data_IF_382891823604
#
_entry.id   IF_382891823604
#
_cell.length_a   1.000
_cell.length_b   1.000
_cell.length_c   1.000
_cell.angle_alpha   90.00
_cell.angle_beta   90.00
_cell.angle_gamma   90.00
#
_symmetry.space_group_name_H-M   'P 1'
#
loop_
_entity.id
_entity.type
_entity.pdbx_description
1 polymer ?
#
# COMPACT_ATOMS: atom_id res chain seq x y z
N UNK A 1 15.15 5.89 -1.51
CA UNK A 1 14.74 6.12 -3.14
C UNK A 1 15.49 6.57 -3.69
N UNK A 2 15.14 6.81 -5.31
CA UNK A 2 16.28 6.50 -6.38
C UNK A 2 16.63 8.54 -6.42
N UNK A 3 15.44 8.92 -5.99
CA UNK A 3 15.54 10.58 -6.22
C UNK A 3 15.45 10.96 -4.49
N UNK A 4 15.08 10.72 -3.43
CA UNK A 4 15.12 11.28 -2.10
C UNK A 4 14.63 11.83 -1.97
N UNK A 5 13.29 12.50 -2.62
CA UNK A 5 12.37 13.14 -2.53
C UNK A 5 11.03 13.09 -3.32
N UNK A 6 9.82 13.23 -2.90
CA UNK A 6 8.48 13.31 -4.03
C UNK A 6 7.74 14.74 -3.49
N UNK A 7 6.71 15.21 -4.72
CA UNK A 7 6.09 16.14 -4.40
C UNK A 7 4.48 15.52 -5.00
N UNK A 8 3.75 15.76 -4.18
CA UNK A 8 2.26 14.97 -4.29
C UNK A 8 1.16 16.22 -4.16
N UNK A 9 0.44 16.43 -4.85
CA UNK A 9 -1.01 17.08 -4.36
C UNK A 9 -1.62 16.80 -3.64
N UNK A 10 -2.25 17.82 -2.53
CA UNK A 10 -2.83 17.31 -1.70
C UNK A 10 -4.54 16.74 -2.52
N UNK A 11 -5.34 15.61 -1.46
CA UNK A 11 -6.54 15.23 -2.33
C UNK A 11 -7.46 16.27 -2.04
N UNK A 12 -8.14 16.72 -2.39
CA UNK A 12 -9.71 17.19 -2.28
C UNK A 12 -10.45 16.88 -1.47
N UNK A 13 -11.89 17.15 -1.10
CA UNK A 13 -12.81 16.55 -0.87
C UNK A 13 -13.47 15.46 -1.49
N UNK A 14 -14.27 14.46 -0.81
CA UNK A 14 -14.78 13.04 -1.41
C UNK A 14 -16.32 13.39 -0.72
N UNK A 15 -17.05 13.24 -1.96
CA UNK A 15 -18.50 12.95 -1.37
C UNK A 15 -19.21 11.68 -0.46
N UNK A 16 -18.02 10.85 -0.57
CA UNK A 16 -18.65 9.79 0.12
C UNK A 16 -18.02 9.52 1.60
N UNK A 17 -17.00 10.72 1.88
CA UNK A 17 -16.96 10.75 3.50
C UNK A 17 -15.46 11.68 3.59
N UNK A 18 -15.00 11.78 4.93
CA UNK A 18 -13.85 12.41 5.13
C UNK A 18 -13.04 11.01 4.99
N UNK A 19 -11.59 11.41 4.11
CA UNK A 19 -10.28 10.54 3.73
C UNK A 19 -8.88 11.13 4.34
N UNK A 20 -8.72 11.39 5.79
CA UNK A 20 -7.81 11.92 6.08
C UNK A 20 -6.20 10.83 5.15
N UNK A 21 -5.16 11.77 5.47
CA UNK A 21 -4.09 11.33 4.47
C UNK A 21 -3.00 11.33 5.92
N UNK A 22 -3.32 11.26 6.72
CA UNK A 22 -2.51 11.71 7.99
C UNK A 22 -1.75 10.33 8.27
N UNK A 23 -2.40 8.96 8.67
CA UNK A 23 -1.30 7.56 8.25
C UNK A 23 -0.46 7.59 7.22
N UNK A 24 -0.51 7.85 6.31
CA UNK A 24 0.30 7.86 5.06
C UNK A 24 1.45 9.14 5.46
N UNK A 25 1.34 10.10 6.16
CA UNK A 25 2.37 11.44 6.35
C UNK A 25 3.21 10.65 7.87
N UNK A 26 2.24 10.10 8.51
CA UNK A 26 2.98 9.20 9.72
C UNK A 26 3.40 8.52 9.23
N UNK A 27 3.50 7.35 8.29
CA UNK A 27 4.34 6.08 7.71
C UNK A 27 5.67 6.93 7.55
N UNK A 28 5.48 7.65 6.67
CA UNK A 28 7.14 7.98 5.86
C UNK A 28 7.43 8.96 6.83
N UNK A 29 7.03 9.58 7.97
CA UNK A 29 7.96 10.12 8.91
C UNK A 29 8.89 9.29 9.49
N UNK A 30 8.18 8.04 9.82
CA UNK A 30 8.16 7.09 10.90
C UNK A 30 9.46 6.34 10.46
N UNK A 31 9.49 6.43 8.93
CA UNK A 31 10.97 5.90 8.41
C UNK A 31 11.77 7.10 7.88
N UNK A 32 11.67 8.19 8.49
CA UNK A 32 12.72 9.23 8.02
C UNK A 32 12.57 9.99 6.93
N UNK A 33 11.59 10.73 6.32
CA UNK A 33 10.92 10.96 5.73
C UNK A 33 10.41 12.87 6.62
N UNK A 34 11.37 14.09 5.95
CA UNK A 34 10.27 14.94 6.56
C UNK A 34 9.12 15.48 5.35
N UNK A 35 7.86 15.61 6.09
CA UNK A 35 7.39 15.88 5.31
C UNK A 35 6.73 17.40 5.67
N UNK A 36 6.80 18.07 4.91
CA UNK A 36 5.98 19.87 5.06
C UNK A 36 4.58 19.90 3.77
N UNK A 37 4.31 20.74 4.52
CA UNK A 37 2.87 21.19 3.32
C UNK A 37 3.07 22.46 2.84
N UNK A 38 3.03 22.82 1.72
CA UNK A 38 3.59 23.95 0.83
C UNK A 38 2.61 24.24 -0.53
N UNK A 39 1.99 25.32 -0.16
CA UNK A 39 0.64 25.44 -1.25
C UNK A 39 0.20 24.75 -1.80
N UNK A 40 -0.75 24.33 -1.05
CA UNK A 40 -1.49 23.00 -1.35
C UNK A 40 -0.96 21.36 -1.88
N UNK A 41 0.21 21.22 -1.99
CA UNK A 41 1.09 20.05 -2.25
C UNK A 41 1.70 19.51 -1.10
N UNK A 42 2.23 18.61 -0.98
CA UNK A 42 3.19 17.68 0.04
C UNK A 42 4.14 17.51 -0.33
N UNK A 43 5.36 18.06 0.48
CA UNK A 43 6.50 17.93 0.08
C UNK A 43 7.49 16.71 1.01
N UNK A 44 8.00 15.70 0.61
CA UNK A 44 8.02 14.24 1.11
C UNK A 44 10.21 14.06 0.83
N UNK A 45 11.01 14.60 1.52
CA UNK A 45 12.46 14.81 1.89
C UNK A 45 13.05 13.95 2.43
N UNK A 46 14.14 13.60 2.14
CA UNK A 46 14.93 12.63 2.89
C UNK A 46 16.09 12.87 3.22
N UNK A 47 16.92 14.80 2.85
CA UNK A 47 18.06 14.60 3.09
C UNK A 47 18.78 14.07 2.28
N UNK A 48 19.10 13.79 1.35
CA UNK A 48 20.26 12.33 0.97
C UNK A 48 20.74 11.04 1.89
N UNK A 49 19.95 11.25 3.37
CA UNK A 49 20.02 9.63 4.45
C UNK A 49 19.30 9.07 3.81
N UNK A 50 18.33 8.86 2.73
CA UNK A 50 17.28 7.39 2.86
C UNK A 50 16.88 7.22 3.66
N UNK A 51 15.65 6.55 3.65
CA UNK A 51 14.39 5.77 4.28
C UNK A 51 15.24 4.81 5.03
N UNK A 52 14.78 4.73 6.50
CA UNK A 52 15.30 3.74 7.79
C UNK A 52 13.98 3.49 8.00
N UNK A 53 14.06 1.74 7.96
CA UNK A 53 13.32 0.84 8.68
C UNK A 53 13.04 1.35 9.83
N UNK A 54 11.83 1.17 10.08
CA UNK A 54 11.13 1.40 11.78
C UNK A 54 9.93 0.27 11.75
N UNK A 55 9.33 0.31 12.95
CA UNK A 55 7.85 -0.09 13.56
C UNK A 55 7.06 1.02 13.26
N UNK A 56 6.19 0.68 13.09
CA UNK A 56 5.02 1.76 12.59
C UNK A 56 3.42 0.85 12.84
N UNK A 57 2.72 1.77 13.54
CA UNK A 57 1.52 0.94 14.00
C UNK A 57 0.35 2.17 13.60
N UNK A 58 -0.31 1.50 12.53
CA UNK A 58 -1.29 2.54 12.37
C UNK A 58 -2.70 1.87 13.19
N UNK A 59 -3.27 3.50 13.40
CA UNK A 59 -3.98 3.72 14.77
C UNK A 59 -5.63 3.36 13.97
N UNK A 60 -5.88 3.06 12.48
CA UNK A 60 -7.12 2.68 11.66
C UNK A 60 -6.37 2.26 10.27
N UNK A 61 -7.13 1.25 10.16
CA UNK A 61 -6.92 -0.05 9.06
C UNK A 61 -6.77 1.11 8.20
N UNK A 62 -6.06 1.11 7.24
CA UNK A 62 -6.04 1.56 6.02
C UNK A 62 -5.43 1.31 4.45
N UNK A 63 -5.98 0.64 3.95
CA UNK A 63 -5.39 0.05 2.16
C UNK A 63 -4.33 0.62 1.73
N UNK A 64 -4.01 2.28 1.52
CA UNK A 64 -3.44 3.06 0.84
C UNK A 64 -2.65 2.99 1.52
N UNK A 65 -2.55 3.35 3.26
CA UNK A 65 -1.30 3.95 3.94
C UNK A 65 -0.87 2.94 3.98
N UNK A 66 -1.10 1.77 4.16
CA UNK A 66 -0.17 0.41 3.82
C UNK A 66 0.61 -0.02 2.66
N UNK A 67 -0.13 0.34 1.58
CA UNK A 67 0.28 -0.14 0.43
C UNK A 67 1.52 1.13 0.21
N UNK A 68 1.30 2.51 0.34
CA UNK A 68 2.50 3.24 0.44
C UNK A 68 3.51 3.22 1.06
N UNK A 69 3.07 3.06 2.64
CA UNK A 69 4.28 2.82 3.59
C UNK A 69 5.37 1.26 2.96
N UNK A 70 4.45 0.64 2.23
CA UNK A 70 5.01 -0.95 2.16
C UNK A 70 6.29 -0.95 0.56
N UNK A 71 5.65 0.35 0.07
CA UNK A 71 6.42 0.72 -1.78
C UNK A 71 7.44 1.42 -0.73
N UNK A 72 7.59 2.05 0.07
CA UNK A 72 8.58 3.03 0.84
C UNK A 72 9.69 2.42 1.89
N UNK A 73 9.13 1.25 2.35
CA UNK A 73 10.31 0.41 3.38
C UNK A 73 10.49 -0.61 2.62
N UNK A 74 10.38 -1.36 1.18
CA UNK A 74 11.17 -1.99 -0.02
C UNK A 74 12.65 -1.38 -0.45
N UNK A 75 12.43 -0.15 -0.06
CA UNK A 75 14.21 0.59 -0.26
C UNK A 75 14.79 1.24 0.85
N UNK A 76 13.90 1.06 2.23
CA UNK A 76 14.42 1.52 3.26
C UNK A 76 15.44 0.72 3.79
N UNK A 77 16.57 1.55 4.26
CA UNK A 77 17.54 0.68 4.95
C UNK A 77 17.21 0.50 6.46
N UNK A 78 17.44 -1.69 6.27
CA UNK A 78 17.04 -2.31 7.51
C UNK A 78 15.94 -3.15 7.57
N UNK A 79 14.68 -3.14 8.70
CA UNK A 79 13.91 -3.60 8.94
C UNK A 79 12.49 -2.64 9.05
N UNK A 80 11.48 -2.85 8.40
CA UNK A 80 10.22 -2.00 8.78
C UNK A 80 9.65 -3.47 8.92
N UNK A 81 8.29 -3.02 10.56
CA UNK A 81 7.26 -3.83 10.54
C UNK A 81 6.17 -2.47 10.80
N UNK A 82 5.28 -2.79 10.05
CA UNK A 82 4.01 -2.80 9.56
C UNK A 82 2.54 -3.10 10.75
N UNK A 83 2.43 -2.71 11.74
CA UNK A 83 1.01 -3.13 13.02
C UNK A 83 0.00 -2.60 12.25
N UNK A 84 -1.42 -3.30 12.53
CA UNK A 84 -2.79 -3.18 12.49
C UNK A 84 -2.70 -2.71 10.87
N UNK A 85 -2.29 -3.69 10.02
CA UNK A 85 -1.73 -3.41 7.98
C UNK A 85 -3.11 -4.10 7.83
N UNK A 86 -3.47 -3.19 6.39
CA UNK A 86 -4.68 -3.71 5.54
C UNK A 86 -4.60 -5.24 5.70
N UNK A 87 -5.75 -5.90 5.67
CA UNK A 87 -5.43 -7.80 5.06
C UNK A 87 -5.72 -8.22 3.58
N UNK A 88 -6.39 -6.76 2.93
CA UNK A 88 -7.49 -6.89 2.04
C UNK A 88 -6.69 -8.05 0.69
N UNK A 89 -7.17 -8.37 -0.21
CA UNK A 89 -6.68 -9.18 -1.53
C UNK A 89 -5.14 -8.42 -2.46
N UNK A 90 -5.58 -7.69 -2.67
CA UNK A 90 -5.04 -6.41 -2.94
C UNK A 90 -4.09 -6.02 -2.35
N UNK A 91 -3.47 -6.35 -1.05
CA UNK A 91 -2.07 -6.22 -0.35
C UNK A 91 -1.44 -7.25 -0.49
N UNK A 92 -2.02 -8.52 -0.53
CA UNK A 92 -1.39 -9.53 -0.65
C UNK A 92 -0.77 -9.53 -2.37
N UNK A 93 -1.65 -9.11 -3.31
CA UNK A 93 -0.97 -8.88 -4.59
C UNK A 93 -0.02 -8.18 -4.78
N UNK A 94 0.13 -6.83 -4.35
CA UNK A 94 0.91 -5.73 -4.09
C UNK A 94 2.33 -6.68 -3.75
N UNK A 95 2.31 -7.10 -2.37
CA UNK A 95 3.90 -8.01 -1.58
C UNK A 95 4.03 -8.79 -2.39
N UNK A 96 3.05 -9.56 -3.33
CA UNK A 96 3.80 -10.94 -4.24
C UNK A 96 4.53 -10.55 -5.31
N UNK A 97 4.10 -8.87 -6.20
CA UNK A 97 4.81 -8.24 -7.07
C UNK A 97 5.67 -7.63 -6.51
N UNK A 98 6.04 -7.10 -5.24
CA UNK A 98 6.98 -6.72 -4.73
C UNK A 98 8.18 -7.59 -4.85
N UNK A 99 7.63 -8.46 -3.93
CA UNK A 99 8.61 -10.27 -4.01
C UNK A 99 8.90 -10.45 -5.18
N UNK A 100 8.02 -10.54 -6.01
CA UNK A 100 8.56 -10.98 -7.58
C UNK A 100 9.88 -10.30 -7.98
N UNK A 101 9.66 -9.08 -7.48
CA UNK A 101 10.43 -8.28 -8.16
C UNK A 101 11.60 -7.87 -7.30
N UNK A 102 11.98 -8.58 -6.35
CA UNK A 102 12.98 -9.24 -5.46
C UNK A 102 13.12 -8.55 -4.10
N UNK A 103 11.84 -8.21 -3.51
CA UNK A 103 11.78 -7.50 -2.25
C UNK A 103 11.39 -8.62 -1.34
N UNK A 104 11.52 -8.33 -0.06
CA UNK A 104 11.67 -9.51 0.99
C UNK A 104 10.56 -8.55 1.84
N UNK A 105 9.04 -9.12 1.43
CA UNK A 105 8.10 -8.31 2.40
C UNK A 105 7.07 -10.23 3.10
N UNK A 106 6.80 -10.09 4.08
CA UNK A 106 6.62 -11.48 4.94
C UNK A 106 5.37 -10.95 5.79
N UNK A 107 4.08 -11.84 5.70
CA UNK A 107 2.92 -11.34 6.54
C UNK A 107 1.61 -10.76 5.85
N UNK A 108 2.13 -10.37 4.56
CA UNK A 108 0.71 -9.91 3.97
C UNK A 108 -0.57 -10.81 3.91
N UNK A 109 -1.36 -9.89 4.10
CA UNK A 109 -2.99 -10.80 4.65
C UNK A 109 -3.00 -11.21 6.11
N UNK A 110 -1.80 -10.66 6.69
CA UNK A 110 -2.20 -11.16 8.38
C UNK A 110 -1.93 -9.39 8.98
N UNK A 111 -2.31 -9.02 9.92
CA UNK A 111 -2.48 -7.58 10.82
C UNK A 111 -1.10 -7.33 11.28
N UNK A 112 0.09 -7.81 11.06
CA UNK A 112 1.66 -7.32 10.91
C UNK A 112 2.22 -7.79 9.62
N UNK A 113 3.03 -6.69 8.92
CA UNK A 113 3.66 -7.25 8.00
C UNK A 113 5.25 -6.44 8.24
N UNK A 114 6.38 -7.32 7.84
CA UNK A 114 7.49 -6.98 8.03
C UNK A 114 7.90 -7.43 6.64
N UNK A 115 8.91 -6.37 6.64
CA UNK A 115 9.06 -5.95 5.55
C UNK A 115 11.28 -5.34 5.41
N UNK A 116 12.20 -6.24 4.89
CA UNK A 116 13.44 -6.17 4.85
C UNK A 116 14.13 -5.27 3.76
N UNK A 117 14.52 -4.12 4.09
CA UNK A 117 14.85 -3.23 2.46
C UNK A 117 15.85 -3.75 1.90
N UNK A 118 15.97 -3.40 0.42
CA UNK A 118 16.63 -4.15 -0.20
C UNK A 118 17.21 -3.05 -1.50
N UNK A 119 18.42 -3.40 -2.05
CA UNK A 119 19.48 -2.74 -2.35
C UNK A 119 18.92 -1.91 -4.14
N UNK A 120 18.31 -3.35 -4.26
CA UNK A 120 17.86 -3.00 -5.69
C UNK A 120 16.67 -3.78 -5.97
N UNK A 121 15.97 -3.22 -7.22
CA UNK A 121 14.50 -4.18 -7.51
C UNK A 121 14.45 -4.54 -8.94
N UNK A 122 14.20 -5.85 -9.58
CA UNK A 122 14.17 -6.15 -10.97
C UNK A 122 12.57 -5.59 -11.39
N UNK A 123 12.65 -6.12 -12.87
CA UNK A 123 11.62 -5.73 -13.61
C UNK A 123 11.01 -7.34 -13.14
N UNK A 124 9.58 -7.59 -13.39
CA UNK A 124 9.03 -8.90 -13.17
C UNK A 124 7.78 -9.07 -14.58
N UNK A 125 7.22 -10.33 -14.52
CA UNK A 125 5.80 -10.39 -15.49
C UNK A 125 4.93 -10.78 -14.01
N UNK A 126 3.84 -10.04 -13.85
CA UNK A 126 2.93 -9.61 -12.74
C UNK A 126 1.44 -10.20 -13.60
N UNK A 127 0.65 -10.77 -12.98
CA UNK A 127 -0.82 -10.88 -13.11
C UNK A 127 -1.65 -10.27 -12.22
N UNK A 128 -2.41 -9.18 -12.32
CA UNK A 128 -3.18 -8.65 -11.37
C UNK A 128 -4.05 -9.88 -11.09
N UNK A 129 -4.70 -9.45 -9.61
CA UNK A 129 -5.78 -10.52 -9.55
C UNK A 129 -6.76 -10.17 -10.05
N UNK A 130 -8.30 -11.05 -10.29
CA UNK A 130 -9.57 -11.08 -10.66
C UNK A 130 -10.17 -9.64 -9.26
N UNK A 131 -10.81 -8.74 -10.07
CA UNK A 131 -11.68 -8.07 -9.58
C UNK A 131 -12.98 -8.44 -8.36
N UNK A 132 -12.96 -8.85 -7.14
CA UNK A 132 -13.70 -9.35 -6.16
C UNK A 132 -14.75 -8.14 -5.95
N UNK A 133 -14.88 -7.00 -6.15
CA UNK A 133 -16.25 -6.42 -6.09
C UNK A 133 -17.05 -6.49 -7.35
N UNK A 134 -16.15 -6.56 -8.84
CA UNK A 134 -16.95 -6.64 -10.16
C UNK A 134 -17.69 -8.49 -9.55
N UNK A 135 -16.95 -8.95 -9.06
CA UNK A 135 -17.42 -10.66 -9.15
C UNK A 135 -18.61 -10.73 -7.91
N UNK A 136 -18.58 -9.96 -6.96
CA UNK A 136 -19.63 -10.22 -6.13
C UNK A 136 -20.99 -9.30 -6.60
N UNK A 137 -20.93 -8.07 -7.71
CA UNK A 137 -22.05 -7.57 -8.18
C UNK A 137 -22.68 -8.49 -9.24
N UNK A 138 -21.91 -9.32 -9.67
CA UNK A 138 -22.45 -10.57 -10.97
C UNK A 138 -23.36 -11.38 -10.17
N UNK A 139 -22.38 -11.97 -8.91
CA UNK A 139 -23.80 -12.22 -7.60
C UNK A 139 -24.83 -12.27 -7.15
N UNK A 140 -24.60 -10.80 -6.72
CA UNK A 140 -26.05 -10.17 -6.57
C UNK A 140 -26.62 -9.99 -7.54
N UNK A 141 -26.50 -9.30 -8.80
CA UNK A 141 -27.37 -9.73 -9.82
C UNK A 141 -27.78 -11.64 -9.91
N UNK A 142 -26.99 -12.39 -9.89
CA UNK A 142 -27.39 -13.75 -10.44
C UNK A 142 -28.76 -14.16 -9.28
N UNK A 143 -28.47 -13.95 -7.84
CA UNK A 143 -29.23 -14.08 -7.21
C UNK A 143 -30.37 -13.15 -7.08
N UNK A 144 -30.44 -12.34 -7.88
CA UNK A 144 -32.25 -11.50 -7.71
C UNK A 144 -32.57 -12.24 -9.18
N UNK A 145 -31.95 -12.89 -10.24
CA UNK A 145 -32.49 -13.53 -11.38
C UNK A 145 -33.32 -14.71 -11.06
N UNK A 146 -32.71 -15.45 -10.43
CA UNK A 146 -33.01 -17.25 -9.86
C UNK A 146 -32.68 -17.87 -10.76
N UNK A 147 -32.14 -17.75 -12.11
CA UNK A 147 -32.14 -18.63 -13.22
C UNK A 147 -30.72 -19.29 -13.22
N UNK A 148 -29.60 -18.32 -12.30
CA UNK A 148 -28.21 -18.93 -12.25
C UNK A 148 -27.38 -18.16 -13.15
N UNK A 149 -26.23 -17.27 -12.49
CA UNK A 149 -25.13 -17.47 -13.39
C UNK A 149 -23.83 -17.68 -12.83
N UNK A 150 -22.77 -18.06 -13.69
CA UNK A 150 -21.45 -18.67 -13.82
C UNK A 150 -20.54 -17.57 -13.99
N UNK A 151 -20.39 -17.23 -12.76
CA UNK A 151 -19.33 -16.33 -13.18
C UNK A 151 -17.69 -16.87 -12.91
N UNK A 152 -16.88 -16.98 -14.05
CA UNK A 152 -15.63 -17.41 -13.65
C UNK A 152 -14.16 -16.47 -13.32
N UNK A 153 -13.15 -16.86 -13.33
CA UNK A 153 -11.99 -16.52 -12.73
C UNK A 153 -11.89 -14.93 -11.51
N UNK A 154 -12.46 -15.89 -10.65
CA UNK A 154 -12.70 -15.49 -8.91
C UNK A 154 -11.71 -15.66 -8.14
N UNK A 155 -11.16 -14.89 -7.47
CA UNK A 155 -10.36 -15.15 -6.05
C UNK A 155 -11.38 -16.09 -5.42
#
# INVERSE_FOLDING_TARGET
GKFGEAVVGLPGGCYLGPRPIDLHVKGFEALGAEVTNEHGAMYLRTENKGLRGNRIFMDVVSVGATINVMLAAVKAKGQTVIENAAREPEIIDVATLLNNMGAKVRGAGTDVIRIEGVETLHGCRHFMIPDRIEAGTYLALAAAVGNGIKVKNVI
#
